data_IF_730515808292
#
_entry.id   IF_730515808292
#
_cell.length_a   1.000
_cell.length_b   1.000
_cell.length_c   1.000
_cell.angle_alpha   90.00
_cell.angle_beta   90.00
_cell.angle_gamma   90.00
#
_symmetry.space_group_name_H-M   'P 1'
#
loop_
_entity.id
_entity.type
_entity.pdbx_description
1 polymer ?
#
# COMPACT_ATOMS: atom_id res chain seq x y z
N UNK A 1 -12.55 -2.07 -26.34
CA UNK A 1 -12.41 -2.93 -24.86
C UNK A 1 -11.14 -2.33 -23.74
N UNK A 2 -10.19 -1.75 -24.11
CA UNK A 2 -9.37 -1.65 -23.28
C UNK A 2 -9.54 -0.06 -22.48
N UNK A 3 -10.29 0.53 -22.83
CA UNK A 3 -10.21 2.05 -22.26
C UNK A 3 -10.78 2.07 -20.31
N UNK A 4 -11.98 1.05 -19.87
CA UNK A 4 -12.36 1.40 -18.88
C UNK A 4 -11.60 1.12 -17.80
N UNK A 5 -10.90 -0.59 -18.02
CA UNK A 5 -9.66 -0.57 -16.94
C UNK A 5 -8.68 0.25 -16.41
N UNK A 6 -7.97 0.69 -17.34
CA UNK A 6 -6.91 1.81 -16.95
C UNK A 6 -7.28 3.26 -16.40
N UNK A 7 -8.67 3.35 -16.59
CA UNK A 7 -9.34 4.61 -15.81
C UNK A 7 -9.97 4.20 -14.55
N UNK A 8 -10.10 2.96 -14.50
CA UNK A 8 -9.98 2.23 -12.91
C UNK A 8 -9.49 2.04 -11.94
N UNK A 9 -8.23 1.95 -12.65
CA UNK A 9 -6.56 1.87 -12.55
C UNK A 9 -6.50 3.33 -11.59
N UNK A 10 -6.17 4.56 -12.70
CA UNK A 10 -5.93 5.73 -12.51
C UNK A 10 -6.92 6.85 -11.05
N UNK A 11 -8.47 6.12 -11.19
CA UNK A 11 -9.50 6.71 -10.51
C UNK A 11 -9.25 6.00 -8.94
N UNK A 12 -8.82 4.55 -9.08
CA UNK A 12 -8.62 4.21 -7.69
C UNK A 12 -7.34 4.44 -6.95
N UNK A 13 -6.05 4.74 -7.90
CA UNK A 13 -4.44 5.64 -7.49
C UNK A 13 -4.76 6.83 -7.16
N UNK A 14 -5.84 7.60 -7.55
CA UNK A 14 -5.88 9.20 -7.15
C UNK A 14 -6.96 9.07 -5.51
N UNK A 15 -7.81 8.27 -5.87
CA UNK A 15 -9.19 8.19 -4.40
C UNK A 15 -7.85 7.48 -3.27
N UNK A 16 -6.78 6.90 -3.29
CA UNK A 16 -6.04 6.13 -2.73
C UNK A 16 -5.03 8.01 -1.92
N UNK A 17 -4.66 8.49 -3.13
CA UNK A 17 -3.56 9.59 -2.79
C UNK A 17 -4.45 10.53 -1.81
N UNK A 18 -5.59 10.58 -2.09
CA UNK A 18 -6.53 11.85 -1.52
C UNK A 18 -7.09 11.11 -0.21
N UNK A 19 -6.99 9.63 -0.16
CA UNK A 19 -6.83 9.18 1.14
C UNK A 19 -5.56 9.27 2.12
N UNK A 20 -4.89 8.98 1.59
CA UNK A 20 -3.27 8.90 2.41
C UNK A 20 -2.55 10.13 2.25
N UNK A 21 -3.72 11.42 2.07
CA UNK A 21 -3.39 12.59 2.23
C UNK A 21 -3.43 13.14 3.91
N UNK A 22 -4.67 12.55 4.63
CA UNK A 22 -5.10 12.85 5.99
C UNK A 22 -4.48 11.96 6.75
N UNK A 23 -3.85 10.50 6.11
CA UNK A 23 -3.38 9.18 6.81
C UNK A 23 -2.46 8.46 6.65
N UNK A 24 -1.56 7.86 7.65
CA UNK A 24 -0.50 7.39 7.53
C UNK A 24 -0.25 6.04 6.73
N UNK A 25 -1.57 5.35 6.85
CA UNK A 25 -1.80 3.88 6.56
C UNK A 25 -2.91 3.57 6.12
N UNK A 26 -3.56 2.90 5.12
CA UNK A 26 -4.80 2.14 4.85
C UNK A 26 -5.56 2.26 6.05
N UNK A 27 -5.31 1.85 6.91
CA UNK A 27 -6.47 1.52 8.49
C UNK A 27 -5.99 2.77 9.31
N UNK A 28 -5.70 3.89 9.08
CA UNK A 28 -5.26 4.95 9.59
C UNK A 28 -3.92 5.15 10.48
N UNK A 29 -3.33 5.44 11.33
CA UNK A 29 -2.10 5.69 11.52
C UNK A 29 -1.16 4.93 11.87
N UNK A 30 -1.84 3.77 12.11
CA UNK A 30 -1.07 2.33 12.17
C UNK A 30 -0.79 1.49 11.14
N UNK A 31 -0.04 0.73 10.67
CA UNK A 31 0.53 -0.21 10.21
C UNK A 31 -0.67 -0.98 10.12
N UNK A 32 -1.03 -1.79 9.63
CA UNK A 32 -2.15 -2.86 9.23
C UNK A 32 -1.61 -3.95 7.87
N UNK A 33 -2.49 -5.32 8.24
CA UNK A 33 -2.34 -6.46 7.03
C UNK A 33 -2.78 -5.93 5.43
N UNK A 34 -3.87 -4.78 6.40
CA UNK A 34 -4.54 -3.98 4.73
C UNK A 34 -3.46 -3.51 3.76
N UNK A 35 -2.02 -2.66 5.06
CA UNK A 35 -1.18 -2.00 4.30
C UNK A 35 -0.39 -3.00 3.31
N UNK A 36 -0.25 -3.90 3.77
CA UNK A 36 0.65 -5.28 3.37
C UNK A 36 -0.22 -5.98 1.44
N UNK A 37 -1.42 -5.84 2.16
CA UNK A 37 -2.20 -6.96 0.79
C UNK A 37 -2.95 -5.31 -0.37
N UNK A 38 -2.82 -4.41 -0.02
CA UNK A 38 -3.04 -3.27 -0.62
C UNK A 38 -1.52 -2.99 -1.62
N UNK A 39 -0.30 -2.81 -0.64
CA UNK A 39 1.22 -3.12 -1.40
C UNK A 39 1.67 -4.26 -2.42
N UNK A 40 1.58 -5.60 -1.61
CA UNK A 40 1.38 -6.41 -2.99
C UNK A 40 0.51 -6.62 -4.05
N UNK A 41 -0.54 -5.83 -4.44
CA UNK A 41 -1.18 -5.10 -5.79
C UNK A 41 -0.33 -4.46 -6.57
N UNK A 42 0.71 -3.84 -5.89
CA UNK A 42 1.51 -2.87 -6.60
C UNK A 42 2.76 -3.86 -7.17
N UNK A 43 3.06 -3.47 -8.39
CA UNK A 43 4.06 -4.69 -9.29
C UNK A 43 5.03 -3.68 -8.80
N UNK A 44 4.97 -2.04 -9.10
CA UNK A 44 6.14 -1.11 -9.19
C UNK A 44 5.73 -0.46 -8.37
N UNK A 45 6.93 1.34 -8.42
CA UNK A 45 6.70 2.29 -7.48
C UNK A 45 5.52 3.24 -8.49
N UNK A 46 4.19 3.54 -7.54
CA UNK A 46 3.56 4.80 -7.98
C UNK A 46 4.38 5.69 -8.73
N UNK A 47 3.64 6.48 -9.94
CA UNK A 47 4.71 7.64 -10.33
C UNK A 47 4.54 8.92 -9.35
N UNK A 48 5.34 9.36 -9.33
CA UNK A 48 5.65 10.60 -8.50
C UNK A 48 4.35 11.86 -8.64
N UNK A 49 4.02 11.44 -9.23
CA UNK A 49 2.34 12.42 -9.23
C UNK A 49 1.26 12.40 -8.42
N UNK A 50 1.55 10.99 -8.01
CA UNK A 50 0.71 10.68 -6.63
C UNK A 50 1.70 10.72 -5.09
N UNK A 51 2.02 11.63 -4.88
CA UNK A 51 3.40 11.87 -3.65
C UNK A 51 2.59 11.16 -2.00
N UNK A 52 1.56 10.77 -2.45
CA UNK A 52 1.06 10.61 -0.58
C UNK A 52 1.33 9.10 -0.69
N UNK A 53 0.73 8.52 -2.17
CA UNK A 53 1.19 6.80 -2.15
C UNK A 53 2.50 6.48 -2.11
N UNK A 54 3.21 7.72 -2.85
CA UNK A 54 4.40 6.83 -3.19
C UNK A 54 5.34 7.34 -1.67
N UNK A 55 4.82 8.19 -1.10
CA UNK A 55 5.70 8.20 0.60
C UNK A 55 4.85 6.78 1.52
N UNK A 56 3.68 6.35 1.06
CA UNK A 56 3.60 5.46 1.91
C UNK A 56 4.23 3.73 1.19
N UNK A 57 3.97 3.91 -0.02
CA UNK A 57 4.45 2.80 -1.11
C UNK A 57 6.05 2.30 -0.38
N UNK A 58 6.96 3.92 -0.59
CA UNK A 58 8.60 3.44 0.18
C UNK A 58 8.46 3.28 1.83
N UNK A 59 7.51 3.67 2.46
CA UNK A 59 7.19 3.00 3.73
C UNK A 59 7.22 1.74 4.18
N UNK A 60 6.10 1.16 3.43
CA UNK A 60 5.88 -0.14 3.40
C UNK A 60 7.08 -1.05 3.06
N UNK A 61 7.30 -0.70 1.85
CA UNK A 61 8.31 -1.64 1.05
C UNK A 61 9.79 -1.63 2.09
N UNK A 62 10.00 -0.65 2.93
CA UNK A 62 11.43 -0.94 4.07
C UNK A 62 10.67 -2.08 5.18
N UNK A 63 9.31 -1.91 5.37
CA UNK A 63 8.97 -2.99 6.64
C UNK A 63 9.05 -4.60 5.79
N UNK A 64 8.92 -4.66 4.43
CA UNK A 64 8.57 -5.88 3.37
C UNK A 64 10.32 -6.06 3.62
N UNK A 65 11.11 -5.40 3.19
CA UNK A 65 12.95 -5.91 2.89
C UNK A 65 13.26 -6.17 3.89
N UNK A 66 12.70 -5.50 5.41
CA UNK A 66 13.42 -5.83 6.94
C UNK A 66 12.41 -7.19 7.13
N UNK A 67 12.35 -7.65 6.66
CA UNK A 67 11.65 -8.63 7.24
C UNK A 67 10.78 -9.03 8.26
N UNK A 68 10.24 -7.53 8.84
CA UNK A 68 9.73 -7.02 10.12
C UNK A 68 8.21 -8.00 9.94
N UNK A 69 8.00 -8.05 9.01
CA UNK A 69 6.54 -8.37 8.55
C UNK A 69 6.17 -10.14 8.93
N UNK A 70 7.05 -10.60 8.41
CA UNK A 70 7.23 -12.40 8.39
C UNK A 70 7.76 -12.06 9.43
N UNK A 71 8.52 -11.56 10.81
CA UNK A 71 8.67 -11.98 11.57
C UNK A 71 7.69 -11.92 13.17
N UNK A 72 6.52 -10.86 12.11
CA UNK A 72 5.60 -10.65 13.39
C UNK A 72 4.01 -11.53 12.48
N UNK A 73 4.28 -12.34 11.57
CA UNK A 73 3.01 -13.05 11.15
C UNK A 73 3.06 -14.30 11.87
N UNK A 74 4.27 -14.68 12.33
CA UNK A 74 4.58 -16.14 12.77
C UNK A 74 3.93 -16.46 14.07
N UNK A 75 3.87 -15.54 15.36
CA UNK A 75 3.47 -15.90 16.55
C UNK A 75 2.44 -15.74 16.49
N UNK A 76 1.04 -16.29 15.54
CA UNK A 76 -0.22 -17.04 15.93
C UNK A 76 -0.45 -18.06 14.82
N UNK A 77 0.25 -18.87 14.71
CA UNK A 77 -0.34 -20.27 14.33
C UNK A 77 0.89 -21.35 14.67
N UNK A 78 1.29 -21.46 16.11
CA UNK A 78 1.79 -22.29 16.89
C UNK A 78 0.96 -23.07 18.39
N UNK A 79 -0.31 -23.06 18.51
CA UNK A 79 -0.43 -23.85 19.50
C UNK A 79 -1.94 -24.78 19.19
#
# INVERSE_FOLDING_TARGET
YFSTDLMSCEARLKALDKYLSTRSYIQGFTFSHADVEVFRQFSRPPMDQHFHVVRWYRHIEKYDKSGLWQAKGESKFQR
#
